data_IF_434357031959
#
_entry.id   IF_434357031959
#
_cell.length_a   1.000
_cell.length_b   1.000
_cell.length_c   1.000
_cell.angle_alpha   90.00
_cell.angle_beta   90.00
_cell.angle_gamma   90.00
#
_symmetry.space_group_name_H-M   'P 1'
#
loop_
_entity.id
_entity.type
_entity.pdbx_description
1 polymer ?
#
# COMPACT_ATOMS: atom_id res chain seq x y z
N UNK A 1 11.54 17.66 -6.13
CA UNK A 1 11.10 16.33 -7.34
C UNK A 1 11.75 17.61 -8.95
N UNK A 2 13.22 17.13 -8.82
CA UNK A 2 13.64 17.66 -10.14
C UNK A 2 13.08 17.55 -11.15
N UNK A 3 12.64 16.29 -11.77
CA UNK A 3 12.13 15.60 -12.88
C UNK A 3 10.82 15.80 -13.09
N UNK A 4 9.94 15.92 -11.46
CA UNK A 4 8.97 16.72 -11.99
C UNK A 4 8.43 18.33 -12.64
N UNK A 5 9.71 18.77 -12.22
CA UNK A 5 9.95 20.48 -13.15
C UNK A 5 10.09 19.86 -14.29
N UNK A 6 11.32 19.32 -14.51
CA UNK A 6 11.52 18.62 -15.96
C UNK A 6 10.96 18.01 -16.95
N UNK A 7 9.86 17.36 -16.32
CA UNK A 7 8.93 16.33 -17.12
C UNK A 7 7.80 16.40 -16.60
N UNK A 8 7.25 17.72 -16.47
CA UNK A 8 5.12 18.11 -15.59
C UNK A 8 4.54 16.74 -16.29
N UNK A 9 4.63 16.40 -17.37
CA UNK A 9 3.93 15.14 -18.22
C UNK A 9 3.78 13.70 -17.41
N UNK A 10 5.14 13.40 -17.11
CA UNK A 10 5.53 12.45 -16.36
C UNK A 10 5.38 11.91 -15.21
N UNK A 11 5.12 12.81 -14.21
CA UNK A 11 4.52 12.84 -12.76
C UNK A 11 2.63 12.26 -12.95
N UNK A 12 2.12 12.89 -13.60
CA UNK A 12 0.83 12.70 -13.88
C UNK A 12 0.57 11.43 -14.58
N UNK A 13 1.51 10.74 -15.67
CA UNK A 13 1.31 9.59 -16.35
C UNK A 13 1.54 8.34 -15.21
N UNK A 14 2.91 8.67 -14.48
CA UNK A 14 3.10 7.75 -13.30
C UNK A 14 1.69 8.02 -12.29
N UNK A 15 1.35 8.86 -12.27
CA UNK A 15 0.05 8.99 -10.86
C UNK A 15 -1.40 8.23 -11.55
N UNK A 16 -1.60 8.26 -12.92
CA UNK A 16 -2.50 7.92 -13.79
C UNK A 16 -2.75 6.80 -13.96
N UNK A 17 -1.77 6.28 -14.57
CA UNK A 17 -1.51 5.30 -15.70
C UNK A 17 -0.15 3.71 -14.24
N UNK A 18 0.36 4.67 -13.54
CA UNK A 18 1.08 3.64 -12.50
C UNK A 18 0.74 3.46 -11.15
N UNK A 19 0.50 4.34 -10.48
CA UNK A 19 0.25 4.43 -8.91
C UNK A 19 -1.04 3.83 -8.94
N UNK A 20 -2.26 4.66 -9.54
CA UNK A 20 -3.51 4.64 -9.42
C UNK A 20 -4.40 2.92 -9.41
N UNK A 21 -4.12 2.96 -10.51
CA UNK A 21 -4.67 1.20 -10.50
C UNK A 21 -4.18 0.33 -9.45
N UNK A 22 -2.84 0.30 -9.04
CA UNK A 22 -2.20 -0.69 -8.05
C UNK A 22 -3.42 -0.17 -6.76
N UNK A 23 -3.02 0.98 -6.19
CA UNK A 23 -3.67 1.78 -5.26
C UNK A 23 -5.08 1.25 -5.03
N UNK A 24 -5.70 1.41 -5.90
CA UNK A 24 -7.03 0.85 -6.38
C UNK A 24 -7.82 -0.48 -6.04
N UNK A 25 -6.85 -1.76 -6.77
CA UNK A 25 -6.74 -3.03 -6.46
C UNK A 25 -6.15 -3.32 -5.10
N UNK A 26 -5.53 -2.87 -4.25
CA UNK A 26 -5.11 -2.68 -2.56
C UNK A 26 -6.55 -2.04 -2.02
N UNK A 27 -6.84 -1.05 -2.34
CA UNK A 27 -8.47 -0.16 -1.55
C UNK A 27 -9.41 -1.20 -1.79
N UNK A 28 -9.58 -1.50 -3.18
CA UNK A 28 -10.75 -2.89 -2.72
C UNK A 28 -10.90 -4.04 -2.40
N UNK A 29 -9.41 -4.58 -2.41
CA UNK A 29 -9.30 -5.67 -1.53
C UNK A 29 -9.45 -5.58 0.31
N UNK A 30 -9.25 -4.20 0.66
CA UNK A 30 -9.19 -4.03 2.21
C UNK A 30 -10.87 -3.88 2.51
N UNK A 31 -11.37 -2.66 1.56
CA UNK A 31 -12.66 -2.35 1.57
C UNK A 31 -13.74 -3.76 1.81
N UNK A 32 -13.29 -4.99 0.81
CA UNK A 32 -14.04 -6.21 1.16
C UNK A 32 -13.71 -7.35 2.17
N UNK A 33 -12.20 -6.46 2.63
CA UNK A 33 -12.05 -7.48 3.92
C UNK A 33 -12.62 -6.45 5.29
N UNK A 34 -12.76 -5.62 5.23
CA UNK A 34 -13.66 -4.55 5.84
C UNK A 34 -14.87 -4.90 6.04
N UNK A 35 -15.37 -5.15 5.16
CA UNK A 35 -17.16 -5.66 4.51
C UNK A 35 -17.11 -7.33 5.13
N UNK A 36 -16.46 -8.11 4.83
CA UNK A 36 -16.35 -9.32 6.08
C UNK A 36 -16.20 -9.35 7.12
N UNK A 37 -15.75 -7.58 7.96
CA UNK A 37 -15.21 -8.16 9.20
C UNK A 37 -13.73 -8.47 9.67
N UNK A 38 -12.78 -8.81 8.67
CA UNK A 38 -11.71 -9.16 8.43
C UNK A 38 -10.90 -8.03 9.29
N UNK A 39 -11.16 -6.65 8.30
CA UNK A 39 -10.27 -5.72 9.23
C UNK A 39 -10.90 -4.59 9.41
N UNK A 40 -11.15 -3.94 10.77
CA UNK A 40 -11.92 -2.77 11.54
C UNK A 40 -12.63 -1.99 10.54
N UNK A 41 -13.58 -1.75 11.30
CA UNK A 41 -14.62 -0.85 10.17
C UNK A 41 -14.08 0.92 10.50
N UNK A 42 -13.64 1.32 11.74
CA UNK A 42 -12.73 2.75 11.11
C UNK A 42 -11.61 3.02 11.08
N UNK A 43 -10.75 1.64 10.21
CA UNK A 43 -10.02 1.48 10.01
C UNK A 43 -9.55 2.58 8.42
N UNK A 44 -8.65 3.52 8.12
CA UNK A 44 -8.31 4.29 7.10
C UNK A 44 -7.99 3.74 6.11
N UNK A 45 -8.12 3.07 5.10
CA UNK A 45 -7.86 2.18 3.96
C UNK A 45 -7.08 3.06 3.06
N UNK A 46 -7.43 4.45 2.74
CA UNK A 46 -6.60 5.33 1.90
C UNK A 46 -5.37 5.12 2.68
N UNK A 47 -4.94 5.50 3.97
CA UNK A 47 -3.83 5.66 4.59
C UNK A 47 -3.02 4.82 5.20
N UNK A 48 -3.75 3.56 4.46
CA UNK A 48 -3.18 1.99 4.77
C UNK A 48 -2.70 1.69 3.24
N UNK A 49 -2.97 2.15 2.22
CA UNK A 49 -2.68 1.94 0.59
C UNK A 49 -1.38 2.83 0.38
N UNK A 50 -1.51 4.09 1.10
CA UNK A 50 -0.46 4.83 0.70
C UNK A 50 0.69 4.35 1.43
N UNK A 51 0.60 3.84 2.87
CA UNK A 51 1.72 3.13 3.53
C UNK A 51 2.35 2.15 3.07
N UNK A 52 1.34 0.88 2.62
CA UNK A 52 1.54 -0.30 1.67
C UNK A 52 2.75 0.07 0.63
N UNK A 53 2.03 0.82 -0.39
CA UNK A 53 2.52 1.16 -1.84
C UNK A 53 3.46 2.42 -1.63
N UNK A 54 3.31 3.36 -0.53
CA UNK A 54 4.66 4.13 -0.54
C UNK A 54 5.85 3.88 0.00
N UNK A 55 6.04 2.17 0.50
CA UNK A 55 6.86 1.63 1.43
C UNK A 55 7.65 1.19 0.11
N UNK A 56 7.52 0.58 -1.08
CA UNK A 56 8.14 0.29 -2.07
C UNK A 56 8.57 1.51 -2.60
N UNK A 57 8.15 2.55 -3.04
CA UNK A 57 9.42 3.92 -2.94
C UNK A 57 10.16 4.40 -2.26
N UNK A 58 10.02 3.96 -0.44
CA UNK A 58 10.47 4.62 0.37
C UNK A 58 12.25 3.50 0.44
N UNK A 59 11.95 2.06 0.23
CA UNK A 59 12.48 1.56 0.19
C UNK A 59 13.98 1.20 -1.12
N UNK A 60 12.95 1.93 -2.40
CA UNK A 60 13.68 1.96 -3.80
C UNK A 60 14.87 3.34 -3.60
N UNK A 61 14.31 4.43 -3.14
CA UNK A 61 14.64 5.79 -2.44
C UNK A 61 15.87 5.67 -1.59
N UNK A 62 16.06 4.69 -0.80
CA UNK A 62 16.91 4.62 0.40
C UNK A 62 17.62 3.74 0.32
N UNK A 63 17.90 2.76 -0.36
CA UNK A 63 18.73 1.59 -0.67
C UNK A 63 19.22 1.19 -2.40
N UNK A 64 18.33 1.74 -3.12
CA UNK A 64 18.80 1.76 -4.89
C UNK A 64 19.18 0.55 -5.04
N UNK A 65 18.37 -0.79 -4.35
CA UNK A 65 18.50 -1.87 -4.56
C UNK A 65 16.89 -2.53 -5.13
N UNK A 66 17.10 -3.95 -5.52
CA UNK A 66 15.63 -4.91 -5.78
C UNK A 66 15.28 -5.13 -4.61
N UNK A 67 13.88 -5.07 -4.74
CA UNK A 67 13.10 -5.45 -3.97
C UNK A 67 13.26 -6.64 -3.22
N UNK A 68 13.41 -6.65 -1.88
CA UNK A 68 13.52 -8.36 -1.19
C UNK A 68 12.15 -9.47 -1.41
N UNK A 69 12.48 -10.71 -1.79
CA UNK A 69 11.37 -11.49 -1.82
C UNK A 69 10.42 -11.40 -0.71
N UNK A 70 10.36 -10.70 0.67
CA UNK A 70 9.63 -11.10 1.69
C UNK A 70 9.16 -9.96 2.20
N UNK A 71 9.45 -8.39 0.77
CA UNK A 71 9.43 -7.33 1.56
C UNK A 71 7.67 -6.69 1.85
N UNK A 72 7.06 -7.55 0.50
CA UNK A 72 5.70 -7.37 1.24
C UNK A 72 4.97 -8.51 2.08
N UNK A 73 5.58 -9.57 2.56
CA UNK A 73 5.23 -10.04 4.28
C UNK A 73 5.48 -8.93 5.38
N UNK A 74 6.49 -8.50 4.92
CA UNK A 74 7.03 -7.56 6.26
C UNK A 74 6.26 -6.77 5.87
N UNK A 75 5.39 -5.79 5.16
CA UNK A 75 4.54 -4.58 5.24
C UNK A 75 3.78 -5.30 5.76
N UNK A 76 2.96 -6.50 5.42
CA UNK A 76 1.48 -7.04 5.71
C UNK A 76 1.75 -7.08 7.12
N UNK A 77 2.69 -7.91 8.16
CA UNK A 77 3.27 -7.97 9.11
C UNK A 77 3.28 -6.56 10.44
N UNK A 78 3.49 -5.71 9.25
CA UNK A 78 3.84 -4.20 9.90
C UNK A 78 2.55 -3.87 10.45
N UNK A 79 1.70 -3.78 9.12
CA UNK A 79 0.70 -3.37 8.59
C UNK A 79 -0.93 -3.69 9.38
N UNK A 80 -0.82 -4.91 9.25
CA UNK A 80 -1.78 -6.10 9.75
C UNK A 80 -2.57 -5.74 11.13
N UNK A 81 -1.32 -5.96 12.70
CA UNK A 81 -2.21 -5.76 13.73
C UNK A 81 -2.60 -4.23 14.22
N UNK A 82 -1.93 -3.38 13.41
CA UNK A 82 -3.03 -1.98 13.54
C UNK A 82 -4.25 -2.31 12.74
N UNK A 83 -4.64 -2.96 11.84
CA UNK A 83 -5.99 -3.03 11.01
C UNK A 83 -6.80 -3.87 11.47
N UNK A 84 -6.18 -5.16 11.26
CA UNK A 84 -6.91 -6.53 12.05
C UNK A 84 -8.29 -6.07 13.22
N UNK A 85 -9.68 -6.65 12.88
CA UNK A 85 -10.47 -6.60 14.32
C UNK A 85 -9.95 -7.61 14.87
N UNK A 86 -10.19 -7.36 15.99
CA UNK A 86 -9.85 -8.02 17.39
C UNK A 86 -10.07 -9.80 17.14
N UNK A 87 -9.16 -10.89 17.45
CA UNK A 87 -10.21 -11.85 17.07
C UNK A 87 -9.52 -12.63 15.60
N UNK A 88 -9.60 -12.00 14.49
CA UNK A 88 -9.80 -12.42 13.27
C UNK A 88 -8.37 -13.14 12.94
N UNK A 89 -6.98 -13.25 14.34
CA UNK A 89 -5.85 -13.60 13.67
C UNK A 89 -6.10 -15.16 14.46
N UNK A 90 -6.86 -15.88 13.80
CA UNK A 90 -6.77 -17.23 14.41
C UNK A 90 -7.64 -17.95 12.90
N UNK A 91 -7.55 -17.64 12.11
CA UNK A 91 -7.84 -18.02 10.67
C UNK A 91 -7.11 -17.66 9.33
N UNK A 92 -5.90 -18.84 9.29
CA UNK A 92 -4.54 -18.63 8.19
C UNK A 92 -3.63 -19.24 8.60
#
# INVERSE_FOLDING_TARGET
>A
MAEAEREPGLIAQMRELGNQPRCQELSDVLIELQRRGAVREDADIDTVVSLAFGSYFADFNRYGRDVEADFAERIVATLWPVIAKEGWASVG
#
